data_IF_483049802577
#
_entry.id   IF_483049802577
#
_cell.length_a   1.000
_cell.length_b   1.000
_cell.length_c   1.000
_cell.angle_alpha   90.00
_cell.angle_beta   90.00
_cell.angle_gamma   90.00
#
_symmetry.space_group_name_H-M   'P 1'
#
loop_
_entity.id
_entity.type
_entity.pdbx_description
1 polymer ?
#
# COMPACT_ATOMS: atom_id res chain seq x y z
N UNK A 1 7.18 -6.52 43.48
CA UNK A 1 6.22 -6.68 44.37
C UNK A 1 5.25 -5.55 43.83
N UNK A 2 5.06 -4.92 42.69
CA UNK A 2 4.51 -3.70 41.96
C UNK A 2 3.22 -4.28 41.52
N UNK A 3 1.91 -3.80 42.03
CA UNK A 3 0.46 -3.54 41.33
C UNK A 3 0.34 -3.15 39.68
N UNK A 4 -0.26 -3.96 39.37
CA UNK A 4 -1.02 -3.27 38.06
C UNK A 4 -2.03 -2.89 38.10
N UNK A 5 -2.27 -1.44 38.38
CA UNK A 5 -3.80 -1.15 37.96
C UNK A 5 -3.53 -0.29 36.53
N UNK A 6 -4.10 -1.28 35.49
CA UNK A 6 -4.09 -0.48 34.23
C UNK A 6 -5.36 -1.18 33.60
N UNK A 7 -6.58 -1.21 33.81
CA UNK A 7 -7.44 -2.02 32.70
C UNK A 7 -8.59 -1.43 32.25
N UNK A 8 -8.17 0.27 32.30
CA UNK A 8 -9.24 1.47 32.29
C UNK A 8 -9.25 1.95 30.64
N UNK A 9 -7.83 1.82 30.48
CA UNK A 9 -7.79 2.64 29.07
C UNK A 9 -8.61 1.73 27.56
N UNK A 10 -8.53 1.29 27.49
CA UNK A 10 -8.88 0.23 26.01
C UNK A 10 -10.03 0.94 26.15
N UNK A 11 -11.41 0.77 27.29
CA UNK A 11 -12.24 0.80 27.37
C UNK A 11 -12.79 2.61 27.01
N UNK A 12 -11.93 3.37 27.57
CA UNK A 12 -12.36 4.88 27.22
C UNK A 12 -11.90 5.26 25.81
N UNK A 13 -10.99 4.53 25.32
CA UNK A 13 -11.14 4.82 23.73
C UNK A 13 -11.86 4.42 23.08
N UNK A 14 -12.68 3.37 23.07
CA UNK A 14 -13.98 2.78 22.50
C UNK A 14 -15.10 4.29 22.74
N UNK A 15 -15.37 4.62 24.20
CA UNK A 15 -15.86 5.12 24.80
C UNK A 15 -15.88 6.59 24.06
N UNK A 16 -15.19 7.20 23.48
CA UNK A 16 -14.79 8.22 22.93
C UNK A 16 -14.86 8.24 21.43
N UNK A 17 -14.89 7.09 20.79
CA UNK A 17 -15.35 7.04 19.68
C UNK A 17 -16.87 6.62 19.65
N UNK A 18 -17.81 6.64 20.74
CA UNK A 18 -18.94 6.75 20.56
C UNK A 18 -20.22 8.13 21.16
N UNK A 19 -18.88 9.08 21.12
CA UNK A 19 -19.62 10.32 21.34
C UNK A 19 -19.60 11.31 20.43
N UNK A 20 -18.90 10.71 19.17
CA UNK A 20 -18.78 11.69 18.03
C UNK A 20 -19.31 11.07 16.63
N UNK A 21 -20.60 10.35 17.02
CA UNK A 21 -21.58 9.82 15.91
C UNK A 21 -22.94 9.61 16.78
N UNK A 22 -23.59 10.59 17.58
CA UNK A 22 -24.68 10.53 17.84
C UNK A 22 -25.86 11.69 16.86
N UNK A 23 -25.86 11.12 16.03
CA UNK A 23 -26.67 11.46 14.90
C UNK A 23 -27.28 10.92 13.32
N UNK A 24 -27.41 9.76 12.84
CA UNK A 24 -27.75 9.26 12.34
C UNK A 24 -28.46 8.15 11.80
N UNK A 25 -30.17 8.34 11.80
CA UNK A 25 -30.78 6.82 11.92
C UNK A 25 -30.32 6.28 10.62
N UNK A 26 -29.45 5.41 10.20
CA UNK A 26 -29.71 4.72 9.17
C UNK A 26 -30.38 3.38 9.06
N UNK A 27 -31.18 2.89 7.69
CA UNK A 27 -31.43 1.90 7.47
C UNK A 27 -31.08 0.63 7.35
N UNK A 28 -31.45 -0.36 8.11
CA UNK A 28 -30.95 -2.10 7.81
C UNK A 28 -30.97 -2.16 6.36
N UNK A 29 -30.03 -2.13 5.84
CA UNK A 29 -29.64 -2.75 4.26
C UNK A 29 -28.49 -4.20 4.37
N UNK A 30 -29.41 -5.40 4.26
CA UNK A 30 -28.31 -6.27 3.89
C UNK A 30 -27.29 -6.33 3.12
N UNK A 31 -26.27 -5.93 3.16
CA UNK A 31 -24.80 -5.81 2.49
C UNK A 31 -24.67 -7.35 2.64
N UNK A 32 -24.57 -7.61 0.96
CA UNK A 32 -24.49 -9.08 0.51
C UNK A 32 -23.29 -8.76 -0.30
N UNK A 33 -23.17 -7.72 -1.15
CA UNK A 33 -21.73 -7.56 -2.11
C UNK A 33 -21.22 -6.41 -1.41
N UNK A 34 -20.24 -6.73 -1.04
CA UNK A 34 -19.12 -5.17 -1.13
C UNK A 34 -18.68 -4.74 -2.61
N UNK A 35 -19.52 -3.93 -3.30
CA UNK A 35 -19.33 -3.20 -3.96
C UNK A 35 -19.33 -1.71 -3.73
N UNK A 36 -18.10 -1.31 -3.81
CA UNK A 36 -18.00 0.13 -3.47
C UNK A 36 -19.06 0.92 -4.91
N UNK A 37 -19.88 1.70 -4.46
CA UNK A 37 -20.55 2.41 -5.05
C UNK A 37 -20.37 4.12 -5.57
N UNK A 38 -20.02 3.47 -6.71
CA UNK A 38 -19.95 4.83 -7.63
C UNK A 38 -18.67 5.75 -7.66
N UNK A 39 -17.29 5.57 -7.98
CA UNK A 39 -16.26 6.69 -8.42
C UNK A 39 -17.56 7.76 -9.61
N UNK A 40 -16.88 8.78 -9.69
CA UNK A 40 -18.09 9.58 -10.49
C UNK A 40 -16.88 9.19 -12.02
N UNK A 41 -15.58 8.64 -12.33
CA UNK A 41 -15.00 8.90 -13.55
C UNK A 41 -15.54 7.74 -14.65
N UNK A 42 -16.18 8.38 -15.79
CA UNK A 42 -16.45 7.72 -16.75
C UNK A 42 -15.44 6.49 -17.62
N UNK A 43 -14.74 6.10 -17.06
CA UNK A 43 -13.38 5.28 -16.96
C UNK A 43 -13.87 3.65 -16.73
N UNK A 44 -13.14 3.20 -17.54
CA UNK A 44 -13.02 1.18 -17.06
C UNK A 44 -12.49 1.08 -15.55
N UNK A 45 -12.85 0.10 -14.40
CA UNK A 45 -12.27 -0.08 -13.46
C UNK A 45 -11.00 -0.02 -13.20
N UNK A 46 -9.97 0.47 -12.84
CA UNK A 46 -8.32 -0.06 -12.78
C UNK A 46 -7.79 -1.09 -11.20
N UNK A 47 -9.57 -1.16 -10.64
CA UNK A 47 -8.99 -2.67 -9.72
C UNK A 47 -10.23 -3.10 -9.51
N UNK A 48 -10.19 -4.24 -8.54
CA UNK A 48 -11.28 -4.41 -8.02
C UNK A 48 -11.03 -5.25 -6.63
N UNK A 49 -12.26 -5.28 -5.61
CA UNK A 49 -12.54 -5.32 -4.65
C UNK A 49 -13.39 -6.68 -4.34
N UNK A 50 -12.57 -7.45 -3.03
CA UNK A 50 -14.06 -8.35 -2.40
C UNK A 50 -13.39 -8.97 -0.54
N UNK A 51 -14.36 -9.10 -0.48
CA UNK A 51 -13.86 -9.67 1.19
C UNK A 51 -14.02 -11.46 1.35
N UNK A 52 -12.74 -11.85 1.15
CA UNK A 52 -12.58 -13.69 1.63
C UNK A 52 -13.37 -13.43 2.98
N UNK A 53 -14.42 -14.21 3.22
CA UNK A 53 -14.74 -14.81 4.33
C UNK A 53 -14.19 -15.48 5.41
N UNK A 54 -13.54 -16.95 4.55
CA UNK A 54 -12.91 -17.59 4.97
C UNK A 54 -11.61 -17.13 5.94
N UNK A 55 -11.00 -16.07 5.26
CA UNK A 55 -9.54 -15.68 5.49
C UNK A 55 -10.16 -14.01 6.51
N UNK A 56 -11.11 -13.77 6.79
CA UNK A 56 -11.53 -12.65 7.37
C UNK A 56 -10.51 -11.86 6.30
N UNK A 57 -10.59 -11.48 5.23
CA UNK A 57 -9.95 -10.47 4.54
C UNK A 57 -10.00 -9.55 3.59
N UNK A 58 -10.13 -8.31 3.90
CA UNK A 58 -10.69 -6.96 2.85
C UNK A 58 -9.81 -7.48 1.34
N UNK A 59 -9.55 -7.43 0.48
CA UNK A 59 -8.60 -7.42 -1.04
C UNK A 59 -8.73 -6.80 -1.46
N UNK A 60 -7.91 -5.83 -1.97
CA UNK A 60 -7.80 -5.07 -3.07
C UNK A 60 -6.92 -5.47 -4.17
N UNK A 61 -7.16 -5.46 -5.40
CA UNK A 61 -6.32 -5.55 -6.86
C UNK A 61 -6.07 -4.54 -7.61
N UNK A 62 -4.93 -4.43 -8.05
CA UNK A 62 -4.98 -3.79 -8.77
C UNK A 62 -4.62 -4.05 -9.81
N UNK A 63 -5.24 -3.15 -11.06
CA UNK A 63 -5.56 -4.00 -12.27
C UNK A 63 -4.74 -2.39 -13.64
N UNK A 64 -4.11 -1.28 -13.42
CA UNK A 64 -4.24 0.07 -13.80
C UNK A 64 -3.85 -0.04 -15.13
N UNK A 65 -4.06 0.78 -16.26
CA UNK A 65 -4.49 0.72 -17.91
C UNK A 65 -4.28 2.04 -18.18
N UNK A 66 -3.63 2.18 -19.24
CA UNK A 66 -2.72 1.72 -19.67
C UNK A 66 -0.98 0.94 -19.02
N UNK A 67 -1.19 1.39 -18.55
CA UNK A 67 0.34 1.45 -17.29
C UNK A 67 -0.08 0.66 -16.00
N UNK A 68 1.05 0.00 -15.75
CA UNK A 68 1.05 -0.61 -14.42
C UNK A 68 1.53 0.10 -13.15
N UNK A 69 1.07 1.23 -13.04
CA UNK A 69 1.42 2.76 -11.72
C UNK A 69 0.47 2.98 -10.90
N UNK A 70 0.80 3.68 -10.56
CA UNK A 70 -0.52 4.16 -9.43
C UNK A 70 -1.23 5.52 -10.23
N UNK A 71 -1.87 5.14 -11.06
CA UNK A 71 -2.87 6.40 -11.68
C UNK A 71 -3.85 7.41 -10.75
N UNK A 72 -3.91 8.34 -11.02
CA UNK A 72 -4.97 8.77 -10.04
C UNK A 72 -6.14 8.26 -9.96
N UNK A 73 -6.65 7.69 -10.92
CA UNK A 73 -8.12 6.75 -10.83
C UNK A 73 -7.71 5.46 -9.53
N UNK A 74 -6.98 4.38 -9.97
CA UNK A 74 -6.37 3.85 -8.66
C UNK A 74 -6.11 4.20 -7.18
N UNK A 75 -5.98 5.44 -7.03
CA UNK A 75 -5.41 5.98 -6.11
C UNK A 75 -6.59 6.45 -5.53
N UNK A 76 -8.21 6.76 -6.14
CA UNK A 76 -8.92 7.27 -5.75
C UNK A 76 -9.94 5.81 -5.71
N UNK A 77 -9.65 4.84 -6.51
CA UNK A 77 -10.47 3.63 -5.90
C UNK A 77 -9.67 2.87 -4.69
N UNK A 78 -8.46 3.01 -4.52
CA UNK A 78 -8.17 2.54 -3.15
C UNK A 78 -8.37 3.14 -2.06
N UNK A 79 -8.58 4.66 -1.90
CA UNK A 79 -8.67 5.39 -1.28
C UNK A 79 -10.45 5.21 -0.94
N UNK A 80 -11.39 5.08 -1.56
CA UNK A 80 -12.72 4.42 -1.46
C UNK A 80 -13.02 3.04 -0.78
N UNK A 81 -11.66 2.01 -1.11
CA UNK A 81 -11.97 0.55 -0.92
C UNK A 81 -11.43 0.92 0.94
N UNK A 82 -10.52 1.75 0.99
CA UNK A 82 -10.02 1.72 2.52
C UNK A 82 -11.03 2.19 3.20
N UNK A 83 -11.73 3.34 3.18
CA UNK A 83 -12.52 4.20 3.70
C UNK A 83 -14.14 3.16 3.80
N UNK A 84 -14.51 1.90 2.85
CA UNK A 84 -15.42 1.17 2.89
C UNK A 84 -15.06 0.17 3.92
N UNK A 85 -13.67 -0.48 3.50
CA UNK A 85 -13.25 -1.51 5.00
C UNK A 85 -13.66 -0.73 6.31
N UNK A 86 -13.12 0.64 6.08
CA UNK A 86 -12.92 1.04 7.62
C UNK A 86 -14.44 1.10 8.34
N UNK A 87 -15.49 1.46 7.42
CA UNK A 87 -16.80 1.44 7.99
C UNK A 87 -17.61 0.27 8.23
N UNK A 88 -17.17 -0.75 7.39
CA UNK A 88 -17.36 -2.00 7.44
C UNK A 88 -17.36 -2.82 8.69
N UNK A 89 -15.68 -2.18 9.01
CA UNK A 89 -15.55 -3.08 10.55
C UNK A 89 -15.63 -2.14 11.84
N UNK A 90 -16.02 -0.81 11.75
CA UNK A 90 -16.09 -0.04 12.46
C UNK A 90 -18.06 -0.17 13.19
N UNK A 91 -18.51 -0.46 11.99
CA UNK A 91 -20.36 -1.00 11.92
C UNK A 91 -20.19 -2.10 12.77
N UNK A 92 -19.36 -3.31 12.25
CA UNK A 92 -19.48 -4.95 12.58
C UNK A 92 -19.00 -4.98 14.46
N UNK A 93 -17.60 -3.81 14.18
CA UNK A 93 -17.62 -4.21 16.18
C UNK A 93 -18.77 -3.07 16.97
N UNK A 94 -19.23 -2.10 16.05
CA UNK A 94 -20.46 -1.71 17.17
C UNK A 94 -21.78 -2.59 17.76
N UNK A 95 -22.09 -3.16 16.43
CA UNK A 95 -23.54 -4.33 16.17
C UNK A 95 -22.62 -6.03 16.73
N UNK A 96 -22.02 -6.06 16.68
CA UNK A 96 -21.53 -7.52 16.84
C UNK A 96 -20.06 -7.51 18.32
N UNK A 97 -19.66 -6.44 18.21
CA UNK A 97 -18.78 -6.60 19.60
C UNK A 97 -17.17 -6.86 18.82
N UNK A 98 -17.28 -7.13 17.94
CA UNK A 98 -15.92 -7.88 16.75
C UNK A 98 -16.39 -7.78 15.30
N UNK A 99 -15.27 -7.75 14.61
CA UNK A 99 -15.46 -7.61 13.58
C UNK A 99 -14.73 -9.03 12.44
N UNK A 100 -15.23 -9.53 11.53
CA UNK A 100 -15.36 -10.10 10.63
C UNK A 100 -13.92 -10.38 9.89
N UNK A 101 -13.70 -8.95 9.89
CA UNK A 101 -12.28 -8.78 8.36
C UNK A 101 -11.78 -7.95 9.88
N UNK A 102 -9.96 -8.99 9.81
CA UNK A 102 -8.71 -9.17 10.52
C UNK A 102 -8.00 -8.54 9.32
N UNK A 103 -7.75 -8.66 8.14
CA UNK A 103 -6.65 -8.29 7.18
C UNK A 103 -7.22 -7.76 6.19
N UNK A 104 -6.13 -6.73 5.70
CA UNK A 104 -6.35 -5.97 4.04
C UNK A 104 -5.37 -6.55 3.44
N UNK A 105 -5.78 -6.51 2.47
CA UNK A 105 -4.45 -7.23 0.82
C UNK A 105 -4.58 -6.52 -0.02
N UNK A 106 -3.33 -5.69 -0.03
CA UNK A 106 -2.94 -4.95 -2.15
C UNK A 106 -2.19 -6.23 -2.58
N UNK A 107 -2.79 -6.23 -3.65
CA UNK A 107 -2.36 -7.01 -4.68
C UNK A 107 -2.41 -6.69 -6.10
N UNK A 108 -1.71 -7.28 -7.13
CA UNK A 108 -1.75 -6.95 -8.48
C UNK A 108 -2.55 -8.13 -9.00
N UNK A 109 -3.70 -8.23 -10.53
CA UNK A 109 -3.47 -8.64 -11.36
C UNK A 109 -3.01 -8.82 -12.62
N UNK A 110 -2.44 -8.03 -12.69
CA UNK A 110 -1.03 -7.87 -14.28
C UNK A 110 -0.14 -8.48 -14.23
N UNK A 111 0.14 -9.50 -14.92
CA UNK A 111 1.15 -10.71 -14.78
C UNK A 111 2.24 -9.73 -14.75
N UNK A 112 3.23 -11.10 -13.94
CA UNK A 112 4.61 -10.09 -13.61
C UNK A 112 4.63 -8.87 -13.73
N UNK A 113 3.90 -8.29 -12.43
CA UNK A 113 3.76 -6.69 -11.79
C UNK A 113 3.40 -6.28 -11.18
N UNK A 114 3.88 -5.90 -9.63
CA UNK A 114 3.12 -5.49 -8.93
C UNK A 114 2.78 -4.08 -8.82
N UNK A 115 3.33 -3.40 -9.25
CA UNK A 115 3.33 -2.09 -9.41
C UNK A 115 4.73 -1.56 -9.76
N UNK A 116 4.59 -0.47 -10.63
CA UNK A 116 5.96 0.27 -10.96
C UNK A 116 5.76 1.85 -10.53
N UNK A 117 5.21 2.12 -9.67
CA UNK A 117 5.16 3.04 -8.96
C UNK A 117 4.29 4.29 -9.65
N UNK A 118 4.43 5.67 -9.44
CA UNK A 118 3.98 6.80 -9.63
C UNK A 118 3.99 7.30 -10.87
N UNK A 119 2.49 7.93 -11.59
CA UNK A 119 1.97 8.13 -12.70
C UNK A 119 3.60 9.30 -13.42
N UNK A 120 4.44 8.58 -13.95
CA UNK A 120 5.81 9.31 -14.59
C UNK A 120 5.38 10.10 -15.53
N UNK A 121 4.40 9.97 -16.33
CA UNK A 121 3.72 10.83 -17.55
C UNK A 121 3.07 12.31 -17.00
N UNK A 122 2.08 12.00 -15.71
CA UNK A 122 1.64 12.97 -15.27
C UNK A 122 2.63 13.91 -14.48
N UNK A 123 3.61 13.24 -14.23
CA UNK A 123 4.86 14.02 -13.54
C UNK A 123 5.84 14.68 -14.29
N UNK A 124 5.69 14.40 -15.62
CA UNK A 124 6.46 14.99 -16.40
C UNK A 124 6.06 16.03 -17.00
N UNK A 125 4.41 15.90 -17.02
CA UNK A 125 3.66 16.71 -17.69
C UNK A 125 3.72 17.91 -16.77
N UNK A 126 3.39 17.80 -15.26
CA UNK A 126 3.54 18.69 -13.87
C UNK A 126 4.56 19.70 -13.81
N UNK A 127 5.85 18.60 -14.12
CA UNK A 127 7.26 19.69 -13.94
C UNK A 127 7.21 20.24 -14.54
N UNK A 128 6.76 19.90 -16.47
CA UNK A 128 6.97 21.40 -17.34
C UNK A 128 6.29 22.37 -17.22
N UNK A 129 5.04 22.18 -16.96
CA UNK A 129 4.32 23.44 -16.51
C UNK A 129 4.38 24.29 -14.94
N UNK A 130 5.45 23.27 -14.40
CA UNK A 130 5.58 24.02 -13.25
C UNK A 130 4.30 23.79 -12.05
N UNK A 131 3.64 22.87 -12.24
CA UNK A 131 2.63 23.05 -11.57
C UNK A 131 2.80 22.00 -10.42
N UNK A 132 3.25 22.74 -9.43
CA UNK A 132 3.78 22.08 -7.52
C UNK A 132 2.38 22.02 -7.32
N UNK A 133 0.89 22.29 -7.31
CA UNK A 133 -0.05 22.32 -6.50
C UNK A 133 -0.65 20.94 -6.84
N UNK A 134 -0.98 20.61 -8.05
CA UNK A 134 -1.35 19.61 -8.96
C UNK A 134 -0.33 18.47 -8.43
N UNK A 135 0.92 18.79 -8.60
CA UNK A 135 1.87 17.43 -8.34
C UNK A 135 1.84 16.86 -6.29
N UNK A 136 1.86 18.36 -6.07
CA UNK A 136 2.06 18.13 -4.48
C UNK A 136 0.60 17.00 -3.70
N UNK A 137 -0.56 17.89 -4.47
CA UNK A 137 -2.18 16.73 -4.35
C UNK A 137 -1.84 15.55 -4.78
N UNK A 138 -1.33 14.89 -5.67
CA UNK A 138 -0.96 13.77 -6.43
C UNK A 138 -0.14 13.08 -5.17
N UNK A 139 1.13 13.67 -4.59
CA UNK A 139 2.00 13.06 -4.45
C UNK A 139 1.13 12.92 -2.56
N UNK A 140 0.69 13.40 -2.33
CA UNK A 140 -0.26 13.73 -0.69
C UNK A 140 -1.36 12.76 -0.40
N UNK A 141 -2.07 11.91 -2.09
CA UNK A 141 -2.89 11.31 -2.13
C UNK A 141 -2.25 9.90 -1.88
N UNK A 142 -1.12 10.06 -2.64
CA UNK A 142 -0.14 8.61 -2.35
C UNK A 142 0.11 8.96 -1.18
N UNK A 143 0.65 9.75 0.10
CA UNK A 143 1.16 9.22 1.24
C UNK A 143 0.04 9.13 1.89
N UNK A 144 -1.38 9.27 1.72
CA UNK A 144 -2.24 9.60 2.82
C UNK A 144 -2.92 7.72 2.45
N UNK A 145 -2.90 7.16 1.09
CA UNK A 145 -3.41 5.72 1.38
C UNK A 145 -2.12 4.55 1.50
N UNK A 146 -0.65 5.55 1.55
CA UNK A 146 -0.06 4.23 2.43
C UNK A 146 0.36 4.60 4.07
N UNK A 147 0.10 5.86 4.87
CA UNK A 147 -0.35 6.33 5.94
C UNK A 147 -1.47 5.20 6.51
N UNK A 148 -2.43 5.55 5.58
CA UNK A 148 -3.73 4.24 6.27
C UNK A 148 -3.24 3.09 6.06
N UNK A 149 -2.83 2.43 5.11
CA UNK A 149 -1.91 0.97 5.17
C UNK A 149 -1.25 0.85 6.30
N UNK A 150 -0.28 1.82 6.53
CA UNK A 150 0.86 1.56 7.81
C UNK A 150 0.21 1.09 9.22
N UNK A 151 -0.72 2.45 9.46
CA UNK A 151 -1.81 2.43 10.59
C UNK A 151 -3.00 1.08 10.48
N UNK A 152 -3.08 0.62 9.56
CA UNK A 152 -3.97 -0.36 9.87
C UNK A 152 -5.61 0.32 9.62
N UNK A 153 -5.50 1.53 9.46
CA UNK A 153 -7.09 1.93 8.74
C UNK A 153 -7.62 2.57 10.28
N UNK A 154 -6.49 2.66 11.25
CA UNK A 154 -6.66 2.99 12.50
C UNK A 154 -7.83 2.07 12.99
N UNK A 155 -7.51 0.92 13.24
CA UNK A 155 -8.18 -0.26 13.09
C UNK A 155 -7.76 -1.39 13.24
N UNK A 156 -8.32 -2.62 14.18
CA UNK A 156 -7.37 -3.86 14.86
C UNK A 156 -7.35 -4.51 13.29
N UNK A 157 -6.40 -4.16 12.09
CA UNK A 157 -6.44 -4.61 11.35
C UNK A 157 -5.04 -4.78 10.75
N UNK A 158 -4.48 -6.11 9.95
CA UNK A 158 -3.15 -6.68 9.69
C UNK A 158 -3.29 -6.01 8.10
N UNK A 159 -2.11 -5.41 7.67
CA UNK A 159 -2.21 -4.89 5.79
C UNK A 159 -1.52 -5.55 6.05
N UNK A 160 -1.05 -6.41 4.00
CA UNK A 160 -0.60 -7.20 3.56
C UNK A 160 -0.12 -6.87 2.52
N UNK A 161 0.68 -6.74 1.69
CA UNK A 161 0.85 -6.62 0.36
C UNK A 161 1.52 -7.82 0.11
N UNK A 162 0.92 -8.43 -1.32
CA UNK A 162 0.98 -9.62 -2.12
C UNK A 162 1.50 -9.55 -3.07
N UNK A 163 2.80 -9.58 -3.24
CA UNK A 163 4.20 -9.04 -4.42
C UNK A 163 4.12 -10.29 -4.87
N UNK A 164 3.23 -10.63 -6.51
CA UNK A 164 3.37 -11.95 -6.97
C UNK A 164 4.08 -11.20 -8.45
N UNK A 165 4.91 -9.69 -8.37
CA UNK A 165 5.26 -9.61 -9.52
C UNK A 165 6.29 -8.03 -9.58
N UNK A 166 6.99 -7.30 -10.33
CA UNK A 166 8.27 -6.30 -10.07
C UNK A 166 7.04 -5.32 -9.38
N UNK A 167 7.27 -4.94 -8.31
CA UNK A 167 7.30 -3.91 -7.68
C UNK A 167 8.43 -2.48 -7.67
N UNK A 168 8.35 -1.71 -7.98
CA UNK A 168 9.34 -0.42 -8.45
C UNK A 168 8.89 1.15 -7.95
N UNK A 169 9.27 1.95 -7.15
CA UNK A 169 9.61 3.12 -6.77
C UNK A 169 8.04 3.17 -5.95
N UNK A 170 7.25 3.96 -6.16
CA UNK A 170 6.05 3.97 -5.46
C UNK A 170 5.49 2.81 -5.34
N UNK A 171 5.59 1.58 -6.30
CA UNK A 171 4.46 0.54 -5.96
C UNK A 171 5.56 -0.29 -4.77
N UNK A 172 7.09 -0.02 -4.65
CA UNK A 172 7.82 -0.94 -3.58
C UNK A 172 7.10 -0.07 -2.32
N UNK A 173 7.02 1.42 -2.38
CA UNK A 173 6.88 2.04 -1.14
C UNK A 173 5.43 2.09 -0.87
N UNK A 174 4.25 1.66 -1.91
CA UNK A 174 3.19 1.06 -1.49
C UNK A 174 2.67 -0.40 -0.65
N UNK A 175 4.05 -1.25 -1.04
CA UNK A 175 4.04 -2.79 -0.26
C UNK A 175 4.57 -2.30 0.65
N UNK A 176 6.06 -1.53 1.20
CA UNK A 176 6.49 -1.39 2.02
C UNK A 176 5.64 -0.65 3.40
N UNK A 177 4.76 0.64 2.73
CA UNK A 177 3.66 1.00 3.83
C UNK A 177 2.75 -0.14 4.47
N UNK A 178 2.45 -1.59 3.77
CA UNK A 178 1.83 -2.78 4.63
C UNK A 178 2.24 -3.33 5.87
N UNK A 179 2.09 -3.58 7.25
CA UNK A 179 2.75 -4.31 7.98
C UNK A 179 3.42 -5.42 7.71
N UNK A 180 2.90 -6.59 6.67
CA UNK A 180 3.63 -8.04 6.23
C UNK A 180 3.73 -7.49 4.46
N UNK A 181 4.99 -8.00 4.37
CA UNK A 181 5.41 -8.02 2.80
C UNK A 181 5.38 -9.16 2.73
N UNK A 182 5.14 -10.01 1.37
CA UNK A 182 4.80 -11.89 1.29
C UNK A 182 5.06 -11.50 -0.28
N UNK A 183 6.19 -12.13 -0.29
CA UNK A 183 6.78 -11.54 -2.09
C UNK A 183 7.11 -13.23 -2.47
N UNK A 184 7.02 -13.09 -3.93
CA UNK A 184 7.23 -14.52 -4.31
C UNK A 184 8.88 -14.30 -4.46
N UNK A 185 9.56 -15.56 -4.82
CA UNK A 185 10.76 -15.59 -4.96
C UNK A 185 11.06 -15.61 -6.46
N UNK A 186 12.36 -14.43 -7.03
CA UNK A 186 12.73 -14.28 -8.56
C UNK A 186 12.17 -12.56 -8.81
N UNK A 187 10.60 -12.08 -7.62
CA UNK A 187 10.52 -10.86 -8.40
C UNK A 187 11.44 -9.51 -7.68
N UNK A 188 11.74 -8.71 -8.53
CA UNK A 188 11.94 -7.80 -8.73
C UNK A 188 11.91 -6.51 -7.97
N UNK A 189 11.73 -5.72 -6.89
CA UNK A 189 11.54 -4.33 -5.95
C UNK A 189 13.17 -3.62 -5.85
N UNK A 190 12.91 -2.26 -6.03
CA UNK A 190 13.53 -1.30 -5.98
C UNK A 190 13.15 -0.27 -6.39
N UNK A 191 14.44 0.65 -6.27
CA UNK A 191 13.76 2.38 -6.20
C UNK A 191 14.54 3.32 -7.21
N UNK A 192 14.28 3.16 -8.50
CA UNK A 192 14.59 3.45 -9.38
C UNK A 192 14.87 5.44 -9.61
N UNK A 193 14.37 6.07 -8.44
CA UNK A 193 14.19 7.70 -8.67
C UNK A 193 15.73 7.85 -8.94
N UNK A 194 16.60 7.34 -7.93
CA UNK A 194 17.83 7.91 -8.04
C UNK A 194 18.58 8.00 -9.86
N UNK A 195 18.23 7.32 -10.15
CA UNK A 195 18.78 7.03 -11.55
C UNK A 195 18.41 8.61 -12.64
N UNK A 196 17.56 9.41 -12.30
CA UNK A 196 16.96 10.74 -12.64
C UNK A 196 17.24 11.91 -11.39
N UNK A 197 18.24 11.46 -10.96
CA UNK A 197 18.15 12.63 -9.55
C UNK A 197 17.26 13.09 -9.09
N UNK A 198 16.63 11.78 -8.35
CA UNK A 198 15.41 12.07 -7.69
C UNK A 198 15.71 11.23 -6.73
N UNK A 199 14.75 11.65 -5.32
CA UNK A 199 14.92 10.30 -4.46
C UNK A 199 13.09 9.70 -4.11
N UNK A 200 12.85 8.56 -4.02
CA UNK A 200 10.94 7.91 -3.54
C UNK A 200 11.22 8.72 -2.37
N UNK A 201 9.61 9.48 -2.50
CA UNK A 201 9.29 10.43 -1.49
C UNK A 201 8.01 10.17 -1.46
N UNK A 202 7.63 9.68 -1.29
CA UNK A 202 6.14 8.89 -0.71
C UNK A 202 6.10 7.53 0.22
N UNK A 203 7.41 7.81 1.13
CA UNK A 203 7.31 6.84 2.18
C UNK A 203 8.39 5.56 2.02
N UNK A 204 9.60 5.56 0.77
CA UNK A 204 10.40 4.53 1.43
C UNK A 204 11.20 4.60 2.72
N UNK A 205 11.92 5.93 2.52
CA UNK A 205 12.80 6.23 3.95
C UNK A 205 12.31 5.92 4.99
N UNK A 206 10.83 5.83 5.25
CA UNK A 206 10.13 6.49 6.62
C UNK A 206 9.94 4.70 7.06
N UNK A 207 9.28 4.12 6.15
CA UNK A 207 9.01 2.35 5.95
C UNK A 207 10.11 1.45 5.67
N UNK A 208 11.07 1.82 5.71
CA UNK A 208 11.92 1.04 5.74
C UNK A 208 13.08 1.06 7.23
N UNK A 209 13.37 2.39 7.22
CA UNK A 209 13.76 2.28 8.88
C UNK A 209 12.78 1.78 9.75
N UNK A 210 11.52 1.69 9.38
CA UNK A 210 11.10 0.29 10.64
C UNK A 210 11.24 -0.66 10.52
N UNK A 211 11.51 -0.88 9.41
CA UNK A 211 12.32 -2.69 9.02
C UNK A 211 13.26 -3.02 9.11
N UNK A 212 14.80 -2.09 8.55
CA UNK A 212 15.88 -2.54 8.96
C UNK A 212 16.60 -0.79 9.21
N UNK A 213 18.02 -0.59 9.62
CA UNK A 213 18.84 -0.02 10.13
C UNK A 213 18.77 1.52 9.06
N UNK A 214 18.78 2.53 9.60
CA UNK A 214 19.12 3.34 8.62
C UNK A 214 20.58 3.44 7.50
N UNK A 215 21.58 3.33 7.87
CA UNK A 215 22.38 3.04 7.14
C UNK A 215 22.40 1.77 5.56
N UNK A 216 21.38 0.93 6.39
CA UNK A 216 20.98 -0.81 5.27
C UNK A 216 19.85 0.40 4.70
N UNK A 217 19.12 1.13 4.93
CA UNK A 217 17.56 1.59 4.07
C UNK A 217 18.61 2.89 3.05
N UNK A 218 18.99 3.81 3.44
CA UNK A 218 19.84 4.63 2.45
C UNK A 218 20.50 3.95 1.36
N UNK A 219 21.39 2.80 1.96
CA UNK A 219 22.40 2.06 0.88
C UNK A 219 21.35 1.25 0.07
N UNK A 220 20.26 0.95 0.60
CA UNK A 220 18.97 0.49 -0.42
C UNK A 220 18.41 0.95 -1.76
N UNK A 221 18.01 2.70 -1.26
CA UNK A 221 18.13 3.89 -1.54
C UNK A 221 18.38 4.40 -2.49
N UNK A 222 19.74 3.96 -2.07
CA UNK A 222 21.41 5.12 -3.00
C UNK A 222 21.21 4.57 -4.23
N UNK A 223 21.38 3.47 -4.29
CA UNK A 223 22.00 2.00 -5.19
C UNK A 223 21.49 2.22 -6.63
N UNK A 224 20.05 2.77 -6.54
CA UNK A 224 19.19 2.66 -8.16
C UNK A 224 18.78 1.27 -8.25
N UNK A 225 19.15 0.30 -7.65
CA UNK A 225 19.54 -1.18 -7.90
C UNK A 225 17.51 -1.93 -7.55
N UNK A 226 17.48 -2.90 -8.79
CA UNK A 226 16.67 -3.97 -8.43
C UNK A 226 17.33 -4.76 -7.41
N UNK A 227 16.40 -5.52 -6.15
CA UNK A 227 17.01 -6.67 -5.31
C UNK A 227 15.83 -7.47 -5.65
N UNK A 228 16.48 -8.82 -5.69
CA UNK A 228 15.47 -10.09 -5.71
C UNK A 228 14.26 -9.89 -4.12
N UNK A 229 13.57 -10.61 -4.15
CA UNK A 229 12.82 -10.84 -3.04
C UNK A 229 13.60 -11.65 -1.91
N UNK A 230 14.36 -12.54 -2.58
CA UNK A 230 15.05 -13.35 -1.13
C UNK A 230 16.25 -12.32 -0.73
N UNK A 231 16.92 -11.51 -1.76
CA UNK A 231 17.76 -11.21 -1.09
C UNK A 231 17.09 -9.84 -0.27
N UNK A 232 16.33 -8.89 -0.46
CA UNK A 232 15.43 -7.87 0.22
C UNK A 232 14.65 -8.99 1.67
N UNK A 233 14.29 -10.54 1.64
CA UNK A 233 14.25 -11.16 2.88
C UNK A 233 15.29 -11.49 4.09
N UNK A 234 16.11 -11.71 3.17
CA UNK A 234 18.00 -11.72 3.71
C UNK A 234 18.02 -10.74 4.48
N UNK A 235 17.81 -9.53 4.12
CA UNK A 235 18.47 -7.90 4.83
C UNK A 235 17.30 -7.52 5.96
N UNK A 236 15.72 -8.38 6.31
CA UNK A 236 14.91 -8.35 6.30
C UNK A 236 13.64 -6.94 6.04
N UNK A 237 13.91 -6.65 5.16
CA UNK A 237 12.88 -6.14 4.47
C UNK A 237 11.69 -6.78 3.72
N UNK A 238 11.57 -7.73 3.72
CA UNK A 238 10.42 -8.50 3.77
C UNK A 238 10.09 -9.41 4.82
N UNK A 239 9.30 -9.46 4.71
CA UNK A 239 8.71 -10.61 6.13
C UNK A 239 8.45 -12.43 5.67
N UNK A 240 7.96 -12.58 4.45
CA UNK A 240 7.65 -13.22 4.23
C UNK A 240 7.82 -14.11 2.34
N UNK A 241 8.64 -15.13 2.31
CA UNK A 241 8.65 -15.47 0.68
C UNK A 241 7.79 -16.75 0.59
N UNK A 242 7.30 -16.64 -0.78
CA UNK A 242 6.63 -17.36 -1.15
C UNK A 242 7.03 -17.99 -2.63
N UNK A 243 6.96 -19.17 -2.93
CA UNK A 243 7.62 -20.55 -4.05
C UNK A 243 7.03 -19.32 -5.47
N UNK A 244 7.66 -18.92 -6.43
CA UNK A 244 7.13 -18.79 -7.79
C UNK A 244 5.32 -19.07 -7.78
N UNK A 245 4.62 -18.82 -8.20
CA UNK A 245 3.41 -18.87 -8.60
C UNK A 245 2.63 -19.54 -7.08
N UNK A 246 3.14 -19.30 -6.10
CA UNK A 246 2.80 -19.59 -5.25
C UNK A 246 2.08 -18.56 -4.11
N UNK A 247 1.79 -17.23 -4.19
CA UNK A 247 1.79 -16.19 -3.34
C UNK A 247 0.31 -16.07 -2.87
N UNK A 248 -0.33 -16.58 -3.39
CA UNK A 248 -2.03 -16.48 -3.30
C UNK A 248 -1.80 -17.54 -2.05
N UNK A 249 -1.68 -18.89 -2.04
CA UNK A 249 -1.61 -19.79 -1.34
C UNK A 249 -0.32 -19.84 -0.17
N UNK A 250 0.74 -19.05 -0.38
CA UNK A 250 1.23 -18.27 1.27
C UNK A 250 0.61 -17.45 1.76
N UNK A 251 -0.10 -16.08 1.25
CA UNK A 251 -0.97 -15.64 2.09
C UNK A 251 -1.85 -16.26 2.98
N UNK A 252 -3.14 -17.26 2.40
CA UNK A 252 -3.90 -18.08 3.13
C UNK A 252 -3.21 -18.95 4.16
N UNK A 253 -1.73 -19.50 3.92
CA UNK A 253 -0.85 -20.19 4.85
C UNK A 253 -0.63 -19.21 6.43
N UNK A 254 -0.28 -18.17 5.64
CA UNK A 254 0.01 -16.98 6.37
C UNK A 254 -0.63 -16.54 7.33
N UNK A 255 -2.01 -16.28 6.97
CA UNK A 255 -3.26 -15.87 7.38
C UNK A 255 -3.77 -17.19 8.79
N UNK A 256 -3.94 -18.27 8.10
CA UNK A 256 -4.08 -19.23 8.85
C UNK A 256 -3.30 -19.78 10.13
N UNK A 257 -1.89 -19.72 9.49
CA UNK A 257 -1.47 -19.55 10.84
C UNK A 257 -0.83 -18.50 12.00
N UNK A 258 -0.98 -17.67 11.83
CA UNK A 258 -1.36 -16.10 12.62
C UNK A 258 -2.45 -16.36 13.66
N UNK A 259 -3.66 -16.95 13.01
CA UNK A 259 -5.37 -16.92 12.98
C UNK A 259 -4.97 -17.97 14.68
N UNK A 260 -3.97 -18.93 14.46
CA UNK A 260 -3.80 -19.76 15.74
C UNK A 260 -3.26 -19.42 16.89
N UNK A 261 -3.26 -18.14 17.48
CA UNK A 261 -2.74 -17.07 18.11
C UNK A 261 -2.83 -15.58 18.37
N UNK A 262 -4.58 -15.40 18.55
CA UNK A 262 -4.82 -14.41 18.00
C UNK A 262 -4.14 -13.28 19.20
N UNK A 263 -4.56 -13.63 20.14
CA UNK A 263 -4.19 -12.38 21.42
C UNK A 263 -2.42 -12.20 20.92
N UNK A 264 -1.87 -12.98 20.77
CA UNK A 264 -0.52 -12.48 21.03
C UNK A 264 -0.77 -11.80 19.58
N UNK A 265 -0.69 -12.03 18.19
CA UNK A 265 -1.03 -11.23 17.30
C UNK A 265 -1.39 -9.67 17.64
N UNK A 266 -2.44 -9.51 17.94
CA UNK A 266 -3.27 -8.23 18.34
C UNK A 266 -2.43 -7.63 19.41
N UNK A 267 -1.65 -7.97 20.68
CA UNK A 267 -0.76 -7.41 21.01
C UNK A 267 0.32 -7.43 20.49
N UNK A 268 1.01 -7.76 19.35
CA UNK A 268 2.56 -7.55 18.77
C UNK A 268 1.66 -6.24 17.29
N UNK A 269 0.18 -6.52 16.47
CA UNK A 269 0.02 -5.31 16.20
C UNK A 269 0.09 -3.62 16.99
N UNK A 270 -0.81 -3.98 18.31
CA UNK A 270 -1.05 -3.23 19.04
C UNK A 270 0.44 -2.27 19.10
N UNK A 271 1.56 -2.95 19.50
CA UNK A 271 2.64 -2.58 20.13
C UNK A 271 4.05 -2.14 18.43
N UNK A 272 3.02 -2.37 17.43
CA UNK A 272 3.75 -2.01 16.30
C UNK A 272 3.18 -0.57 15.95
N UNK A 273 1.91 -0.56 16.12
CA UNK A 273 0.83 0.94 16.10
C UNK A 273 1.60 1.87 16.78
N UNK A 274 1.51 1.58 18.12
CA UNK A 274 1.83 2.79 19.04
C UNK A 274 3.66 2.79 19.06
N UNK A 275 4.15 1.97 18.86
CA UNK A 275 5.95 2.36 19.11
C UNK A 275 6.57 2.02 18.03
N UNK A 276 6.37 1.78 16.61
CA UNK A 276 7.05 1.95 15.33
C UNK A 276 6.13 2.27 14.45
N UNK A 277 5.20 3.49 14.90
CA UNK A 277 4.51 4.55 14.06
C UNK A 277 5.64 4.94 12.66
N UNK A 278 4.90 5.77 11.43
CA UNK A 278 5.27 6.65 10.75
C UNK A 278 4.29 8.17 11.49
N UNK A 279 5.10 8.79 11.86
CA UNK A 279 4.09 9.83 11.87
C UNK A 279 4.08 10.74 10.75
N UNK A 280 2.47 11.43 10.30
CA UNK A 280 1.94 11.49 8.78
C UNK A 280 2.86 13.01 8.78
N UNK A 281 2.85 14.05 9.50
CA UNK A 281 3.87 14.76 9.41
C UNK A 281 5.47 14.32 8.57
N UNK A 282 6.02 13.29 9.16
CA UNK A 282 7.27 13.27 8.73
C UNK A 282 7.25 12.62 7.26
N UNK A 283 6.00 11.95 7.11
CA UNK A 283 5.31 11.53 5.16
C UNK A 283 5.49 13.17 4.57
N UNK A 284 4.65 13.78 5.47
CA UNK A 284 4.25 15.27 4.68
C UNK A 284 5.68 16.27 4.17
N UNK A 285 6.01 16.07 4.85
CA UNK A 285 7.86 16.86 5.21
C UNK A 285 8.22 16.47 4.34
N UNK A 286 8.79 15.30 3.70
CA UNK A 286 9.48 14.41 2.66
C UNK A 286 8.98 14.60 1.81
N UNK A 287 7.70 14.57 1.65
CA UNK A 287 6.95 14.79 0.59
C UNK A 287 7.25 15.96 -0.40
N UNK A 288 6.85 16.76 0.11
CA UNK A 288 6.80 18.26 0.01
C UNK A 288 8.83 18.59 -0.48
N UNK A 289 9.52 18.45 0.43
CA UNK A 289 10.77 18.23 -0.04
C UNK A 289 10.70 17.78 -1.99
N UNK A 290 10.19 16.46 -1.76
CA UNK A 290 10.36 15.57 -2.97
C UNK A 290 9.99 16.39 -4.32
N UNK A 291 8.62 16.98 -4.22
CA UNK A 291 7.95 17.89 -4.69
C UNK A 291 8.70 19.09 -5.24
N UNK A 292 9.51 19.75 -4.36
CA UNK A 292 10.39 21.04 -4.65
C UNK A 292 11.54 19.99 -5.69
N UNK A 293 12.15 19.43 -5.47
CA UNK A 293 13.09 19.00 -5.85
C UNK A 293 13.00 18.05 -7.48
N UNK A 294 11.68 17.78 -7.60
CA UNK A 294 11.26 16.87 -8.76
C UNK A 294 11.01 18.43 -9.65
N UNK A 295 10.22 19.79 -9.31
CA UNK A 295 10.36 20.91 -9.99
C UNK A 295 11.71 21.75 -10.32
N UNK A 296 12.96 21.30 -9.92
CA UNK A 296 13.94 21.69 -10.38
C UNK A 296 14.90 21.05 -11.18
N UNK A 297 14.14 19.47 -11.65
CA UNK A 297 14.89 18.35 -12.44
C UNK A 297 15.27 19.18 -14.01
N UNK A 298 16.12 18.61 -14.44
CA UNK A 298 16.80 19.71 -15.96
C UNK A 298 16.02 18.29 -17.06
N UNK A 299 16.20 19.02 -18.20
CA UNK A 299 15.98 18.38 -19.22
C UNK A 299 16.63 16.69 -19.27
N UNK A 300 17.73 16.39 -18.92
CA UNK A 300 18.48 14.95 -19.16
C UNK A 300 17.77 14.87 -18.43
N UNK A 301 17.26 14.89 -17.02
CA UNK A 301 16.24 14.23 -15.99
C UNK A 301 14.85 13.50 -16.57
N UNK A 302 14.10 14.43 -17.15
CA UNK A 302 13.27 14.73 -17.38
C UNK A 302 13.08 13.24 -18.62
N UNK A 303 14.25 13.73 -19.55
CA UNK A 303 14.25 12.65 -20.66
C UNK A 303 14.38 11.29 -20.31
N UNK A 304 14.70 11.00 -19.29
CA UNK A 304 15.32 9.74 -18.46
C UNK A 304 14.09 9.20 -17.83
N UNK A 305 12.90 10.11 -17.28
CA UNK A 305 11.86 10.04 -16.85
C UNK A 305 10.93 8.94 -18.41
N UNK A 306 10.67 9.88 -19.22
CA UNK A 306 10.15 9.77 -20.42
C UNK A 306 10.55 8.31 -21.01
N UNK A 307 12.08 7.64 -20.82
CA UNK A 307 12.34 6.58 -21.20
C UNK A 307 11.59 5.97 -20.21
N UNK A 308 11.51 5.80 -19.09
CA UNK A 308 11.18 4.61 -18.27
C UNK A 308 9.86 4.62 -18.65
N UNK A 309 9.26 5.48 -19.07
CA UNK A 309 7.23 5.42 -19.34
C UNK A 309 7.53 4.83 -20.50
N UNK A 310 8.12 5.28 -21.72
CA UNK A 310 8.12 4.19 -22.65
C UNK A 310 8.06 2.41 -22.72
N UNK A 311 8.90 2.28 -21.41
CA UNK A 311 9.44 1.33 -20.99
C UNK A 311 8.36 0.40 -20.42
N UNK A 312 7.39 1.33 -19.44
CA UNK A 312 6.51 1.09 -18.76
C UNK A 312 5.33 0.47 -19.63
N UNK A 313 5.19 1.31 -20.99
CA UNK A 313 4.26 0.79 -22.10
C UNK A 313 5.04 -0.95 -22.58
N UNK A 314 5.34 -0.92 -23.07
CA UNK A 314 6.57 -1.96 -23.54
C UNK A 314 6.33 -3.08 -23.07
N UNK A 315 6.62 -3.27 -22.03
CA UNK A 315 5.97 -4.28 -20.62
C UNK A 315 4.53 -4.92 -20.83
N UNK A 316 4.00 -3.42 -21.02
CA UNK A 316 2.59 -4.43 -20.54
C UNK A 316 2.41 -4.54 -22.04
N UNK A 317 2.70 -4.35 -23.46
CA UNK A 317 2.66 -4.64 -24.27
C UNK A 317 2.86 -6.12 -24.77
N UNK A 318 4.24 -6.36 -24.00
CA UNK A 318 4.74 -8.39 -24.46
C UNK A 318 4.09 -8.78 -23.31
N UNK A 319 3.42 -8.40 -22.37
CA UNK A 319 2.57 -9.15 -21.73
C UNK A 319 1.04 -9.60 -22.22
N UNK A 320 0.72 -8.52 -22.94
CA UNK A 320 -0.36 -9.09 -23.09
C UNK A 320 -0.26 -9.94 -24.35
N UNK A 321 1.16 -9.82 -25.49
CA UNK A 321 1.35 -10.83 -26.60
C UNK A 321 1.46 -12.55 -26.30
N UNK A 322 2.31 -11.84 -24.77
CA UNK A 322 2.63 -13.13 -23.85
C UNK A 322 1.78 -14.58 -23.39
N UNK A 323 0.38 -13.57 -23.05
CA UNK A 323 -0.74 -13.85 -22.80
C UNK A 323 -1.89 -14.54 -23.89
N UNK A 324 -1.57 -13.57 -24.59
CA UNK A 324 -2.36 -14.33 -26.28
C UNK A 324 -2.00 -15.25 -26.84
N UNK A 325 -0.51 -15.32 -26.98
CA UNK A 325 0.36 -16.75 -27.30
C UNK A 325 0.51 -18.08 -26.45
N UNK A 326 -0.64 -17.89 -24.89
CA UNK A 326 -0.66 -18.98 -24.73
C UNK A 326 -2.27 -19.56 -24.12
N UNK A 327 -2.92 -18.27 -24.95
CA UNK A 327 -4.45 -18.81 -24.92
C UNK A 327 -4.76 -19.43 -26.05
#
# INVERSE_FOLDING_TARGET
MCFLTGGNNVITHLTEIQNFYSGDTFSMTTITAFNPTSSPTNGARQSRSHIDQELGAAIFTMSPSPRPCFTPQVLDELRLFQQTVAQHVRSSIIQRGKSAVHYTVLASDIPGVYNLGGDLELFVNLIRERNRESLLNYAYTCINAGHQMSMGLDLPITTIALVEGTAQGGGFEAALSCNVVIAEEGVMLGFPEVLFNLFPGMGAYSFLRQRVNTALAERIILSGNQFRAEELYEMGVIEVLAKPGQGKQKLREYILQTNRRPKVNDLIRHTRTEYNRVPYAELQQITELWVDSALDLGAKEIRTMERLVRFQYRKVQNISEEVAAKA
#
